data_IF_926491099704
#
_entry.id   IF_926491099704
#
_cell.length_a   1.000
_cell.length_b   1.000
_cell.length_c   1.000
_cell.angle_alpha   90.00
_cell.angle_beta   90.00
_cell.angle_gamma   90.00
#
_symmetry.space_group_name_H-M   'P 1'
#
loop_
_entity.id
_entity.type
_entity.pdbx_description
1 polymer ?
#
# COMPACT_ATOMS: atom_id res chain seq x y z
N UNK A 1 3.00 9.27 -9.91
CA UNK A 1 3.77 9.41 -11.52
C UNK A 1 3.87 7.71 -12.03
N UNK A 2 4.22 6.49 -11.29
CA UNK A 2 4.19 5.24 -12.00
C UNK A 2 2.69 4.67 -11.97
N UNK A 3 1.72 5.14 -11.36
CA UNK A 3 0.21 4.93 -11.83
C UNK A 3 0.05 5.50 -13.54
N UNK A 4 0.24 7.12 -13.95
CA UNK A 4 0.52 7.18 -15.13
C UNK A 4 0.73 6.59 -16.08
N UNK A 5 1.99 5.96 -15.69
CA UNK A 5 2.46 5.37 -17.00
C UNK A 5 1.66 3.75 -17.18
N UNK A 6 1.31 3.52 -16.37
CA UNK A 6 0.70 2.21 -16.28
C UNK A 6 -0.74 2.09 -16.47
N UNK A 7 -1.75 3.12 -16.62
CA UNK A 7 -2.57 3.46 -17.81
C UNK A 7 -2.42 4.29 -18.90
N UNK A 8 -1.29 4.76 -18.90
CA UNK A 8 -0.84 4.66 -20.28
C UNK A 8 -0.37 3.11 -21.24
N UNK A 9 0.30 2.31 -20.38
CA UNK A 9 0.09 0.98 -20.65
C UNK A 9 -1.17 0.14 -20.56
N UNK A 10 -2.12 0.60 -20.60
CA UNK A 10 -3.35 0.02 -20.16
C UNK A 10 -3.68 -0.86 -19.34
N UNK A 11 -2.56 -0.73 -18.11
CA UNK A 11 -2.69 -1.74 -16.97
C UNK A 11 -3.60 -0.70 -15.75
N UNK A 12 -5.31 -0.88 -15.90
CA UNK A 12 -6.11 -0.47 -15.25
C UNK A 12 -5.48 -0.51 -13.32
N UNK A 13 -5.29 -1.47 -13.27
CA UNK A 13 -4.91 -1.93 -11.81
C UNK A 13 -3.68 -1.61 -11.49
N UNK A 14 -2.27 -1.18 -12.23
CA UNK A 14 -1.56 -0.46 -11.53
C UNK A 14 -2.04 0.87 -11.93
N UNK A 15 -2.49 0.98 -12.39
CA UNK A 15 -2.87 2.73 -12.70
C UNK A 15 -3.51 3.40 -11.70
N UNK A 16 -4.82 2.46 -11.12
CA UNK A 16 -5.43 2.77 -9.95
C UNK A 16 -4.50 2.53 -8.69
N UNK A 17 -4.55 1.84 -8.47
CA UNK A 17 -3.45 1.35 -6.98
C UNK A 17 -2.19 2.18 -6.81
N UNK A 18 -1.14 2.33 -7.76
CA UNK A 18 -0.19 3.64 -7.46
C UNK A 18 -0.69 5.01 -7.51
N UNK A 19 -1.53 5.02 -8.26
CA UNK A 19 -2.26 6.48 -8.18
C UNK A 19 -2.55 6.86 -6.62
N UNK A 20 -3.49 5.63 -6.92
CA UNK A 20 -4.31 5.97 -4.89
C UNK A 20 -3.15 6.14 -3.67
N UNK A 21 -2.64 5.09 -4.21
CA UNK A 21 -1.35 5.19 -2.74
C UNK A 21 -0.19 6.25 -2.47
N UNK A 22 -0.01 6.42 -3.58
CA UNK A 22 0.55 7.83 -3.79
C UNK A 22 -0.29 9.09 -3.46
N UNK A 23 -1.68 9.52 -3.56
CA UNK A 23 -2.13 10.21 -3.25
C UNK A 23 -2.43 9.92 -1.56
N UNK A 24 -2.55 9.09 -1.49
CA UNK A 24 -2.39 8.82 -0.04
C UNK A 24 -1.36 9.20 1.20
N UNK A 25 -0.27 8.93 0.54
CA UNK A 25 1.03 9.12 1.22
C UNK A 25 0.84 11.08 1.45
N UNK A 26 0.59 11.35 0.51
CA UNK A 26 0.49 13.02 0.26
C UNK A 26 -0.36 13.48 1.39
N UNK A 27 -1.35 12.97 0.71
CA UNK A 27 -2.76 13.33 2.31
C UNK A 27 -2.10 13.01 3.44
N UNK A 28 -1.64 12.11 3.98
CA UNK A 28 -1.19 12.10 5.27
C UNK A 28 0.02 13.20 5.62
N UNK A 29 0.84 13.34 4.95
CA UNK A 29 1.47 14.15 5.10
C UNK A 29 1.44 15.52 4.95
N UNK A 30 -0.01 15.93 4.15
CA UNK A 30 -0.87 17.18 4.36
C UNK A 30 -1.15 17.61 5.60
N UNK A 31 -1.97 16.49 6.33
CA UNK A 31 -2.74 16.54 7.89
C UNK A 31 -1.56 17.43 8.44
N UNK A 32 -0.23 16.36 8.60
CA UNK A 32 0.83 16.87 9.24
C UNK A 32 1.19 18.35 9.27
N UNK A 33 1.56 18.39 8.33
CA UNK A 33 2.24 20.08 7.49
C UNK A 33 1.07 20.86 7.77
N UNK A 34 -0.09 20.55 7.19
CA UNK A 34 -1.05 22.02 7.69
C UNK A 34 -0.84 21.88 9.52
N UNK A 35 -1.03 21.13 9.96
CA UNK A 35 -1.38 21.50 11.70
C UNK A 35 0.44 21.94 12.40
N UNK A 36 1.29 21.35 11.37
CA UNK A 36 2.49 22.44 12.31
C UNK A 36 2.49 23.63 11.48
N UNK A 37 2.19 23.94 10.36
CA UNK A 37 2.34 25.02 9.82
C UNK A 37 0.96 26.29 10.41
N UNK A 38 0.58 25.95 11.47
CA UNK A 38 -1.01 26.20 11.93
C UNK A 38 -2.08 26.49 10.92
N UNK A 39 -2.36 26.09 10.05
CA UNK A 39 -3.44 26.19 8.88
C UNK A 39 -4.60 25.65 9.10
N UNK A 40 -4.50 24.01 10.14
CA UNK A 40 -5.36 23.50 10.27
C UNK A 40 -5.21 22.86 11.78
N UNK A 41 -6.10 22.58 12.47
CA UNK A 41 -5.97 21.84 13.78
C UNK A 41 -5.31 20.42 13.35
N UNK A 42 -5.04 19.92 14.63
CA UNK A 42 -4.45 18.34 14.48
C UNK A 42 -5.36 17.61 14.06
N UNK A 43 -5.61 16.24 13.25
CA UNK A 43 -6.42 15.41 13.05
C UNK A 43 -6.65 14.40 14.36
N UNK A 44 -7.67 14.70 15.06
CA UNK A 44 -7.72 13.55 15.82
C UNK A 44 -7.67 12.01 15.50
N UNK A 45 -7.45 10.97 16.50
CA UNK A 45 -7.10 10.02 16.66
C UNK A 45 -8.04 9.18 16.09
N UNK A 46 -9.15 9.75 16.25
CA UNK A 46 -10.81 8.75 15.27
C UNK A 46 -10.82 9.08 13.97
N UNK A 47 -10.03 10.26 13.56
CA UNK A 47 -9.99 10.80 11.79
C UNK A 47 -9.51 9.97 11.32
N UNK A 48 -8.16 10.21 12.31
CA UNK A 48 -7.21 9.31 11.22
C UNK A 48 -7.21 7.95 11.18
N UNK A 49 -8.24 7.02 12.29
CA UNK A 49 -8.50 5.93 12.24
C UNK A 49 -9.82 5.90 10.94
N UNK A 50 -10.82 6.73 10.93
CA UNK A 50 -11.55 6.29 9.73
C UNK A 50 -10.95 6.42 8.21
N UNK A 51 -10.03 7.36 8.20
CA UNK A 51 -9.29 7.44 6.95
C UNK A 51 -8.33 6.21 6.57
N UNK A 52 -7.76 5.69 7.40
CA UNK A 52 -6.77 3.96 7.16
C UNK A 52 -7.98 3.15 7.15
N UNK A 53 -9.21 3.12 7.84
CA UNK A 53 -10.33 1.95 8.03
C UNK A 53 -10.35 2.37 6.34
N UNK A 54 -10.87 3.19 5.86
CA UNK A 54 -11.14 3.64 4.56
C UNK A 54 -10.16 3.05 3.31
N UNK A 55 -9.24 3.15 3.40
CA UNK A 55 -8.21 3.05 2.56
C UNK A 55 -7.57 1.30 3.21
N UNK A 56 -8.02 0.64 3.89
CA UNK A 56 -8.20 -0.76 4.71
C UNK A 56 -9.25 -1.57 3.37
N UNK A 57 -10.29 -0.77 3.06
CA UNK A 57 -11.24 -1.27 2.38
C UNK A 57 -11.04 -1.32 1.25
N UNK A 58 -10.46 -0.01 0.93
CA UNK A 58 -9.71 0.17 -0.73
C UNK A 58 -8.96 -0.95 -1.15
N UNK A 59 -7.97 -1.21 -0.27
CA UNK A 59 -6.88 -2.52 -0.10
C UNK A 59 -7.90 -3.76 -0.48
N UNK A 60 -8.70 -3.74 0.38
CA UNK A 60 -8.99 -5.26 0.60
C UNK A 60 -10.19 -5.28 -0.61
N UNK A 61 -10.70 -4.79 -1.17
CA UNK A 61 -11.12 -5.46 -2.49
C UNK A 61 -10.13 -5.31 -3.40
N UNK A 62 -8.83 -4.10 -3.89
CA UNK A 62 -7.79 -4.58 -4.54
C UNK A 62 -7.09 -5.76 -4.37
N UNK A 63 -7.11 -6.41 -2.90
CA UNK A 63 -6.74 -7.44 -3.23
C UNK A 63 -7.63 -8.97 -3.83
N UNK A 64 -8.29 -8.65 -3.62
CA UNK A 64 -9.54 -9.70 -4.62
C UNK A 64 -9.02 -9.52 -5.97
N UNK A 65 -8.99 -7.92 -6.38
CA UNK A 65 -8.43 -8.12 -7.97
C UNK A 65 -7.35 -8.71 -8.40
N UNK A 66 -6.04 -8.45 -7.57
CA UNK A 66 -4.70 -8.88 -7.39
C UNK A 66 -4.65 -10.39 -7.38
N UNK A 67 -5.87 -11.04 -7.33
CA UNK A 67 -6.01 -12.58 -7.42
C UNK A 67 -5.53 -13.17 -8.86
N UNK A 68 -5.94 -12.28 -9.94
CA UNK A 68 -5.01 -12.81 -11.27
C UNK A 68 -3.66 -12.62 -11.29
N UNK A 69 -3.15 -11.40 -10.46
CA UNK A 69 -1.90 -10.80 -10.71
C UNK A 69 -0.78 -11.83 -9.89
N UNK A 70 0.59 -11.72 -9.93
CA UNK A 70 2.12 -12.83 -9.41
C UNK A 70 1.50 -12.86 -7.71
N UNK A 71 1.70 -14.06 -7.81
CA UNK A 71 1.95 -14.36 -5.96
C UNK A 71 2.39 -12.91 -5.16
N UNK A 72 3.42 -12.93 -5.49
CA UNK A 72 4.17 -12.13 -4.77
C UNK A 72 3.25 -10.36 -4.87
N UNK A 73 2.80 -10.19 -5.69
CA UNK A 73 1.67 -8.94 -5.69
C UNK A 73 0.73 -8.96 -5.02
N UNK A 74 -0.05 -9.88 -5.08
CA UNK A 74 -1.33 -10.69 -3.90
C UNK A 74 -0.63 -10.35 -2.41
N UNK A 75 0.03 -10.58 -2.08
CA UNK A 75 1.09 -10.49 -0.78
C UNK A 75 0.96 -9.72 -0.46
N UNK A 76 1.91 -8.86 -1.04
CA UNK A 76 1.72 -7.40 -0.87
C UNK A 76 0.52 -6.80 -0.56
N UNK A 77 -0.45 -6.77 -1.24
CA UNK A 77 -1.97 -6.39 -0.95
C UNK A 77 -2.77 -6.90 0.26
N UNK A 78 -2.49 -8.37 0.19
CA UNK A 78 -3.00 -8.62 2.01
C UNK A 78 -2.45 -7.92 2.79
N UNK A 79 -0.98 -8.00 2.70
CA UNK A 79 -0.78 -7.53 4.18
C UNK A 79 -0.77 -6.26 4.17
N UNK A 80 -0.57 -5.26 3.32
CA UNK A 80 -0.75 -4.19 2.83
C UNK A 80 -2.50 -4.08 3.61
N UNK A 81 -3.67 -4.92 3.27
CA UNK A 81 -4.78 -4.97 3.70
C UNK A 81 -5.04 -4.93 5.49
N UNK A 82 -4.45 -5.83 5.95
CA UNK A 82 -4.04 -5.86 7.31
C UNK A 82 -3.70 -4.75 8.13
N UNK A 83 -2.65 -4.30 7.44
CA UNK A 83 -1.60 -3.16 7.89
C UNK A 83 -2.73 -2.18 8.38
N UNK A 84 -3.76 -1.57 6.99
CA UNK A 84 -4.41 -0.61 7.48
C UNK A 84 -5.61 -0.68 8.43
N UNK A 85 -5.63 -2.18 8.48
CA UNK A 85 -7.16 -2.27 9.85
C UNK A 85 -5.95 -1.84 10.89
N UNK A 86 -4.80 -2.23 10.98
CA UNK A 86 -3.98 -2.81 12.38
C UNK A 86 -3.52 -1.28 12.93
N UNK A 87 -3.46 -0.22 11.68
CA UNK A 87 -2.91 0.87 12.17
C UNK A 87 -4.23 1.81 12.48
N UNK A 88 -5.56 1.50 11.96
CA UNK A 88 -6.91 2.32 11.90
C UNK A 88 -7.32 1.64 13.77
N UNK A 89 -6.85 0.46 14.16
CA UNK A 89 -7.17 0.25 15.54
C UNK A 89 -6.04 0.79 16.97
N UNK A 90 -4.99 0.93 15.90
CA UNK A 90 -4.17 0.81 16.44
C UNK A 90 -3.72 2.89 17.32
N UNK A 91 -4.71 3.37 16.28
CA UNK A 91 -4.86 5.00 17.05
C UNK A 91 -5.87 4.73 18.13
N UNK A 92 -5.99 4.00 18.92
CA UNK A 92 -6.67 3.84 20.08
C UNK A 92 -6.14 2.66 20.96
N UNK A 93 -5.29 1.75 20.51
CA UNK A 93 -4.56 0.74 20.95
C UNK A 93 -3.06 0.52 20.93
N UNK A 94 -2.21 1.06 21.79
CA UNK A 94 -0.89 1.19 21.61
C UNK A 94 -0.22 -0.22 20.98
N UNK A 95 -0.26 -0.68 22.18
CA UNK A 95 -0.22 -2.53 21.35
C UNK A 95 -0.46 -2.99 20.34
N UNK A 96 -1.96 -2.53 19.70
CA UNK A 96 -1.89 -2.90 17.85
C UNK A 96 -0.95 -1.93 17.49
N UNK A 97 -0.54 -0.57 17.57
CA UNK A 97 0.03 0.08 16.88
C UNK A 97 1.49 -0.19 16.56
N UNK A 98 2.17 -1.01 18.25
CA UNK A 98 3.43 -1.95 17.71
C UNK A 98 3.38 -2.95 16.95
N UNK A 99 2.32 -3.79 16.90
CA UNK A 99 2.28 -4.80 15.84
C UNK A 99 2.26 -3.95 14.14
N UNK A 100 0.99 -3.48 14.62
CA UNK A 100 1.26 -2.65 12.54
C UNK A 100 2.53 -2.31 12.47
N UNK A 101 3.53 -1.80 13.08
CA UNK A 101 4.73 -1.03 12.77
C UNK A 101 5.40 -2.67 11.77
N UNK A 102 5.22 -3.44 12.81
CA UNK A 102 6.33 -4.61 12.47
C UNK A 102 5.34 -5.74 11.09
N UNK A 103 4.31 -5.39 10.63
CA UNK A 103 3.60 -5.79 9.91
C UNK A 103 4.07 -4.98 8.99
N UNK A 104 3.88 -3.68 8.91
CA UNK A 104 4.35 -2.76 8.18
C UNK A 104 5.87 -3.10 7.42
N UNK A 105 6.46 -3.44 8.38
CA UNK A 105 8.50 -4.20 7.94
C UNK A 105 8.09 -4.91 6.90
N UNK A 106 7.18 -6.38 7.13
CA UNK A 106 6.56 -7.23 6.33
C UNK A 106 6.02 -6.48 5.23
N UNK A 107 5.23 -6.10 5.05
CA UNK A 107 4.41 -5.90 3.94
C UNK A 107 5.41 -5.07 2.95
N UNK A 108 6.71 -4.09 3.69
CA UNK A 108 7.83 -3.66 2.57
C UNK A 108 8.48 -4.63 2.04
N UNK A 109 9.28 -5.45 2.74
CA UNK A 109 10.34 -6.56 2.87
C UNK A 109 9.27 -6.96 1.12
N UNK A 110 7.99 -7.50 1.23
CA UNK A 110 7.56 -8.21 0.01
C UNK A 110 7.06 -7.31 -0.87
N UNK A 111 7.06 -5.63 -0.90
CA UNK A 111 6.90 -4.82 -2.26
C UNK A 111 8.00 -4.54 -2.36
N UNK A 112 9.49 -4.81 -1.95
CA UNK A 112 10.36 -4.36 -2.43
C UNK A 112 10.80 -5.11 -3.22
N UNK A 113 11.08 -6.70 -2.58
CA UNK A 113 10.98 -7.95 -3.26
C UNK A 113 10.41 -8.20 -4.70
N UNK A 114 8.90 -7.93 -5.01
CA UNK A 114 7.97 -7.64 -5.64
C UNK A 114 8.72 -6.77 -7.43
N UNK A 115 9.04 -5.78 -6.72
CA UNK A 115 9.95 -4.64 -7.14
C UNK A 115 10.81 -5.12 -8.03
N UNK A 116 11.74 -5.43 -7.39
CA UNK A 116 13.47 -5.77 -7.35
C UNK A 116 13.21 -7.17 -8.33
N UNK A 117 12.18 -8.09 -8.06
CA UNK A 117 12.29 -9.42 -8.66
C UNK A 117 11.46 -9.00 -10.08
N UNK A 118 10.22 -7.82 -10.53
CA UNK A 118 9.93 -7.58 -11.66
C UNK A 118 11.15 -6.73 -12.55
N UNK A 119 11.94 -6.27 -11.74
CA UNK A 119 12.95 -5.42 -12.44
C UNK A 119 14.10 -6.24 -13.37
N UNK A 120 14.39 -6.93 -12.44
CA UNK A 120 15.58 -8.05 -12.56
C UNK A 120 15.57 -9.01 -13.52
N UNK A 121 13.83 -9.47 -13.36
CA UNK A 121 13.76 -10.24 -14.21
C UNK A 121 13.15 -9.71 -16.03
N UNK A 122 12.73 -8.72 -15.69
CA UNK A 122 12.26 -7.90 -16.65
C UNK A 122 14.05 -7.44 -17.77
N UNK A 123 14.82 -7.13 -17.14
CA UNK A 123 16.27 -6.67 -18.03
C UNK A 123 16.71 -7.95 -18.42
N UNK A 124 16.84 -8.78 -17.58
CA UNK A 124 17.44 -9.94 -18.07
C UNK A 124 17.05 -11.37 -18.98
N UNK A 125 15.30 -10.89 -19.20
CA UNK A 125 14.50 -11.35 -20.13
C UNK A 125 14.42 -13.02 -19.73
N UNK A 126 14.26 -13.49 -18.60
CA UNK A 126 14.55 -14.41 -18.03
C UNK A 126 13.79 -14.16 -16.54
N UNK A 127 12.89 -15.68 -15.67
CA UNK A 127 12.81 -15.42 -14.57
C UNK A 127 13.82 -15.93 -13.70
N UNK A 128 14.68 -15.27 -12.58
CA UNK A 128 15.60 -15.23 -11.78
C UNK A 128 14.98 -15.17 -10.36
N UNK A 129 14.22 -14.05 -10.35
CA UNK A 129 13.67 -14.01 -8.84
C UNK A 129 11.36 -14.78 -9.11
N UNK A 130 11.41 -15.80 -8.27
CA UNK A 130 10.77 -16.11 -8.41
C UNK A 130 9.00 -15.16 -7.71
N UNK A 131 8.42 -14.61 -8.75
CA UNK A 131 7.19 -13.63 -8.24
C UNK A 131 5.97 -14.48 -8.68
N UNK A 132 6.06 -16.47 -8.48
CA UNK A 132 4.95 -16.83 -8.51
C UNK A 132 3.73 -16.34 -9.11
N UNK A 133 4.08 -16.58 -10.74
CA UNK A 133 3.29 -16.30 -12.07
C UNK A 133 2.07 -17.31 -11.76
N UNK A 134 0.97 -16.51 -12.20
CA UNK A 134 -0.39 -17.94 -12.54
C UNK A 134 -0.36 -17.71 -13.57
N UNK A 135 -0.74 -19.13 -14.04
CA UNK A 135 -1.19 -19.21 -15.52
C UNK A 135 -2.41 -18.89 -15.55
#
# INVERSE_FOLDING_TARGET
>A
LAGMWDLRRGDIFGGTCFSSFGAFWIGLALFEILAWAGIAPEVPPAGVAIVLFAWGIFTAYATIASLKLPKAITWVFITLTILFFLLGIGEFVPVVHTIAGYEGIVCALIAWYASAAILINTVHGKTLLPIGERK
#
